data_IF_175943400928
#
_entry.id   IF_175943400928
#
_cell.length_a   1.000
_cell.length_b   1.000
_cell.length_c   1.000
_cell.angle_alpha   90.00
_cell.angle_beta   90.00
_cell.angle_gamma   90.00
#
_symmetry.space_group_name_H-M   'P 1'
#
loop_
_entity.id
_entity.type
_entity.pdbx_description
1 polymer ?
#
# COMPACT_ATOMS: atom_id res chain seq x y z
N UNK A 1 -27.41 -30.93 32.69
CA UNK A 1 -26.25 -30.49 32.52
C UNK A 1 -26.06 -28.97 31.48
N UNK A 2 -26.04 -28.10 32.12
CA UNK A 2 -26.00 -26.86 30.99
C UNK A 2 -24.79 -27.00 30.40
N UNK A 3 -25.60 -27.28 28.80
CA UNK A 3 -24.84 -27.07 28.00
C UNK A 3 -24.01 -25.67 27.38
N UNK A 4 -22.75 -25.26 27.98
CA UNK A 4 -21.79 -23.94 28.10
C UNK A 4 -21.86 -23.70 26.37
N UNK A 5 -22.65 -22.30 26.13
CA UNK A 5 -22.10 -21.96 24.75
C UNK A 5 -20.97 -21.36 24.75
N UNK A 6 -20.67 -22.69 23.81
CA UNK A 6 -18.88 -21.76 23.19
C UNK A 6 -18.82 -21.32 22.34
N UNK A 7 -17.71 -20.64 22.53
CA UNK A 7 -17.88 -19.10 21.75
C UNK A 7 -17.13 -19.63 20.54
N UNK A 8 -17.64 -19.69 19.12
CA UNK A 8 -17.21 -19.95 18.39
C UNK A 8 -16.53 -19.13 17.09
N UNK A 9 -15.20 -18.50 17.60
CA UNK A 9 -14.74 -17.93 16.38
C UNK A 9 -14.55 -18.73 15.18
N UNK A 10 -15.29 -17.53 14.07
CA UNK A 10 -14.80 -18.30 12.69
C UNK A 10 -13.61 -17.37 11.68
N UNK A 11 -12.66 -17.55 11.25
CA UNK A 11 -12.22 -17.16 10.16
C UNK A 11 -12.33 -16.36 9.47
N UNK A 12 -12.64 -14.94 8.99
CA UNK A 12 -12.64 -14.29 8.19
C UNK A 12 -11.75 -14.70 6.67
N UNK A 13 -12.75 -15.20 5.86
CA UNK A 13 -11.95 -16.01 4.66
C UNK A 13 -12.86 -17.24 4.03
N UNK A 14 -12.71 -17.34 2.76
CA UNK A 14 -12.96 -18.84 2.28
C UNK A 14 -12.16 -19.94 2.51
N UNK A 15 -13.04 -21.19 3.07
CA UNK A 15 -12.83 -22.48 3.28
C UNK A 15 -11.95 -23.15 2.09
N UNK A 16 -11.40 -24.45 2.56
CA UNK A 16 -10.25 -24.72 1.54
C UNK A 16 -10.90 -25.05 0.46
N UNK A 17 -9.59 -25.23 -0.63
CA UNK A 17 -9.66 -25.32 -2.44
C UNK A 17 -11.28 -25.47 -3.16
N UNK A 18 -11.25 -24.65 -3.51
CA UNK A 18 -12.35 -24.76 -4.68
C UNK A 18 -11.49 -25.95 -6.14
N UNK A 19 -12.49 -26.22 -6.73
CA UNK A 19 -12.50 -27.09 -7.39
C UNK A 19 -11.30 -27.73 -8.38
N UNK A 20 -10.65 -29.16 -8.21
CA UNK A 20 -9.01 -29.26 -8.60
C UNK A 20 -8.43 -28.85 -10.10
N UNK A 21 -9.47 -28.66 -11.09
CA UNK A 21 -8.90 -27.87 -12.11
C UNK A 21 -10.09 -26.93 -12.25
N UNK A 22 -8.50 -25.87 -12.56
CA UNK A 22 -9.30 -24.18 -12.74
C UNK A 22 -9.33 -24.31 -13.71
N UNK A 23 -9.52 -25.00 -14.82
CA UNK A 23 -9.72 -24.96 -16.33
C UNK A 23 -8.28 -23.63 -16.83
N UNK A 24 -8.03 -23.14 -17.85
CA UNK A 24 -7.00 -22.85 -18.67
C UNK A 24 -6.78 -21.27 -17.80
N UNK A 25 -4.82 -20.83 -17.26
CA UNK A 25 -4.70 -19.42 -16.85
C UNK A 25 -5.24 -18.79 -18.01
N UNK A 26 -5.54 -17.66 -17.25
CA UNK A 26 -6.08 -16.35 -18.30
C UNK A 26 -4.36 -15.88 -18.76
N UNK A 27 -4.39 -15.36 -20.00
CA UNK A 27 -3.14 -14.59 -20.23
C UNK A 27 -2.54 -13.34 -19.10
N UNK A 28 -1.76 -12.86 -19.40
CA UNK A 28 -0.71 -12.49 -18.64
C UNK A 28 0.16 -11.79 -18.90
N UNK A 29 0.59 -10.27 -18.13
CA UNK A 29 1.66 -9.64 -18.50
C UNK A 29 2.50 -9.05 -17.36
N UNK A 30 3.86 -8.52 -17.15
CA UNK A 30 4.64 -8.34 -16.13
C UNK A 30 4.77 -6.77 -16.13
N UNK A 31 4.33 -5.82 -15.72
CA UNK A 31 4.61 -4.53 -15.64
C UNK A 31 5.67 -4.16 -14.60
N UNK A 32 7.06 -3.66 -14.95
CA UNK A 32 7.85 -2.86 -13.52
C UNK A 32 7.08 -1.58 -13.20
N UNK A 33 7.59 -1.65 -11.59
CA UNK A 33 7.45 -0.45 -11.32
C UNK A 33 8.82 -0.01 -10.45
N UNK A 34 9.42 1.26 -10.40
CA UNK A 34 10.30 1.56 -9.51
C UNK A 34 9.77 2.61 -8.47
N UNK A 35 10.38 2.58 -7.49
CA UNK A 35 10.56 3.32 -6.43
C UNK A 35 11.83 4.16 -6.40
N UNK A 36 11.76 5.66 -5.46
CA UNK A 36 12.43 6.50 -5.22
C UNK A 36 13.75 5.43 -4.57
N UNK A 37 13.94 4.61 -3.62
CA UNK A 37 14.71 3.97 -2.83
C UNK A 37 15.45 2.88 -4.38
N UNK A 38 15.24 2.85 -5.31
CA UNK A 38 15.54 2.12 -6.59
C UNK A 38 15.36 0.50 -6.38
N UNK A 39 14.30 0.33 -5.96
CA UNK A 39 13.27 -0.84 -5.63
C UNK A 39 12.39 -1.33 -6.90
N UNK A 40 12.91 -2.55 -7.71
CA UNK A 40 12.18 -2.66 -8.62
C UNK A 40 11.18 -3.91 -8.13
N UNK A 41 9.49 -3.73 -8.05
CA UNK A 41 8.48 -4.54 -7.84
C UNK A 41 7.45 -5.01 -9.73
N UNK A 42 7.45 -5.87 -9.81
CA UNK A 42 6.76 -6.67 -11.04
C UNK A 42 6.10 -7.68 -10.79
N UNK A 43 4.35 -6.62 -10.15
CA UNK A 43 2.89 -7.40 -10.59
C UNK A 43 2.74 -8.04 -11.72
N UNK A 44 1.93 -8.75 -12.00
CA UNK A 44 1.13 -9.57 -13.47
C UNK A 44 -0.13 -9.13 -13.31
N UNK A 45 -0.68 -8.46 -14.56
CA UNK A 45 -1.85 -7.95 -14.72
C UNK A 45 -2.61 -9.16 -15.84
N UNK A 46 -4.27 -9.37 -16.52
CA UNK A 46 -4.56 -9.70 -17.46
C UNK A 46 -3.98 -9.24 -18.74
N UNK A 47 -3.89 -9.35 -19.32
CA UNK A 47 -3.67 -9.11 -20.96
C UNK A 47 -4.15 -7.87 -21.30
N UNK A 48 -5.77 -8.33 -21.13
CA UNK A 48 -6.58 -7.13 -21.33
C UNK A 48 -6.75 -6.24 -20.57
N UNK A 49 -6.29 -6.16 -19.33
CA UNK A 49 -6.70 -5.25 -18.35
C UNK A 49 -4.97 -4.23 -18.17
N UNK A 50 -4.55 -4.62 -19.14
CA UNK A 50 -3.17 -3.79 -19.06
C UNK A 50 -3.07 -2.13 -19.56
N UNK A 51 -4.38 -1.61 -20.39
CA UNK A 51 -4.86 0.11 -20.20
C UNK A 51 -5.10 0.58 -19.16
N UNK A 52 -5.92 -0.51 -17.99
CA UNK A 52 -6.38 -0.15 -16.96
C UNK A 52 -4.93 -0.11 -15.86
N UNK A 53 -3.94 -0.34 -16.11
CA UNK A 53 -2.86 -1.14 -15.07
C UNK A 53 -2.90 0.74 -14.32
N UNK A 54 -2.26 0.61 -12.72
CA UNK A 54 -2.24 1.77 -12.64
C UNK A 54 -1.04 2.50 -12.89
N UNK A 55 -1.57 4.00 -12.85
CA UNK A 55 0.30 4.47 -13.51
C UNK A 55 1.31 4.83 -11.86
N UNK A 56 0.64 4.52 -10.74
CA UNK A 56 1.43 3.99 -9.48
C UNK A 56 1.24 2.68 -8.35
N UNK A 57 2.37 2.36 -8.38
CA UNK A 57 2.15 1.21 -7.21
C UNK A 57 2.94 1.02 -6.14
N UNK A 58 2.15 0.47 -5.18
CA UNK A 58 3.16 0.28 -3.49
C UNK A 58 4.23 -0.57 -3.47
N UNK A 59 4.93 -0.06 -3.64
CA UNK A 59 6.23 -1.28 -3.21
C UNK A 59 5.97 -1.67 -1.88
N UNK A 60 6.64 -3.17 -2.14
CA UNK A 60 6.03 -4.16 -1.18
C UNK A 60 7.12 -4.16 -0.19
N UNK A 61 8.62 -3.47 -0.18
CA UNK A 61 9.40 -3.61 0.22
C UNK A 61 9.63 -2.07 1.36
N UNK A 62 8.89 -0.90 0.74
CA UNK A 62 9.51 -0.01 1.70
C UNK A 62 8.22 0.76 1.84
N UNK A 63 7.18 0.76 0.86
CA UNK A 63 5.64 1.53 0.74
C UNK A 63 5.94 2.28 0.60
N UNK A 64 6.87 2.66 -0.43
CA UNK A 64 7.00 4.02 -1.09
C UNK A 64 5.83 3.97 -2.56
N UNK A 65 5.64 5.33 -3.55
CA UNK A 65 5.03 4.74 -4.54
C UNK A 65 6.50 4.26 -5.42
N UNK A 66 5.75 3.64 -5.90
CA UNK A 66 6.77 3.23 -7.70
C UNK A 66 6.33 3.18 -8.92
N UNK A 67 6.40 3.72 -9.22
CA UNK A 67 6.42 4.78 -10.90
C UNK A 67 7.00 3.51 -12.12
N UNK A 68 6.46 3.74 -13.34
CA UNK A 68 7.11 2.77 -14.56
C UNK A 68 8.06 2.95 -15.15
N UNK A 69 8.62 4.28 -14.56
CA UNK A 69 9.92 5.01 -15.20
C UNK A 69 11.00 4.49 -14.23
N UNK A 70 11.88 3.75 -14.73
CA UNK A 70 13.26 3.66 -13.76
C UNK A 70 14.04 4.92 -13.46
N UNK A 71 14.01 5.55 -14.32
CA UNK A 71 15.11 7.00 -14.56
C UNK A 71 14.13 8.35 -13.76
N UNK A 72 12.92 7.90 -13.32
CA UNK A 72 11.92 8.93 -12.63
C UNK A 72 11.04 8.35 -11.99
N UNK A 73 11.99 7.77 -10.68
CA UNK A 73 10.64 6.58 -9.63
C UNK A 73 9.85 8.19 -8.84
N UNK A 74 9.01 8.26 -8.79
CA UNK A 74 8.09 9.11 -8.04
C UNK A 74 8.42 9.23 -6.15
N UNK A 75 8.16 10.47 -6.04
CA UNK A 75 8.78 11.22 -4.70
C UNK A 75 8.31 10.32 -3.57
N UNK A 76 8.38 10.11 -2.79
CA UNK A 76 7.79 9.29 -1.29
C UNK A 76 6.90 10.88 -0.68
N UNK A 77 5.58 10.28 -0.48
CA UNK A 77 4.82 10.88 0.23
C UNK A 77 5.31 11.43 1.10
N UNK A 78 5.19 13.47 0.97
CA UNK A 78 5.62 13.81 2.10
C UNK A 78 4.29 14.23 3.01
N UNK A 79 4.34 13.70 4.23
CA UNK A 79 3.16 14.72 4.92
C UNK A 79 3.46 15.69 5.65
N UNK A 80 2.28 16.34 4.90
CA UNK A 80 2.90 17.77 6.28
C UNK A 80 2.43 17.75 7.48
N UNK A 81 3.08 18.11 8.04
CA UNK A 81 2.91 18.47 9.59
C UNK A 81 1.86 19.37 10.40
N UNK A 82 1.50 18.47 10.77
CA UNK A 82 0.18 19.37 11.50
C UNK A 82 0.66 20.17 12.57
N UNK A 83 -0.49 21.57 12.77
CA UNK A 83 0.31 22.56 13.15
C UNK A 83 0.12 21.62 15.04
N UNK A 84 1.64 22.15 15.57
CA UNK A 84 2.29 21.60 17.02
C UNK A 84 1.52 22.84 18.04
N UNK A 85 1.50 22.23 18.86
CA UNK A 85 1.52 23.01 20.39
C UNK A 85 2.34 24.27 20.27
N UNK A 86 3.74 24.10 19.68
CA UNK A 86 5.02 24.29 20.16
C UNK A 86 4.46 25.80 19.01
N UNK A 87 3.54 25.29 17.71
CA UNK A 87 3.71 26.67 16.88
C UNK A 87 2.76 27.41 17.18
N UNK A 88 1.30 26.86 18.04
CA UNK A 88 0.78 27.64 18.37
C UNK A 88 1.10 28.70 19.32
N UNK A 89 1.98 27.92 20.03
CA UNK A 89 2.98 28.93 21.02
C UNK A 89 3.40 30.27 20.34
N UNK A 90 4.11 29.93 19.51
CA UNK A 90 5.19 30.85 18.67
C UNK A 90 4.26 31.93 17.94
N UNK A 91 3.13 31.62 17.35
CA UNK A 91 2.94 32.63 17.11
C UNK A 91 1.56 33.77 17.90
N UNK A 92 1.92 33.50 19.41
CA UNK A 92 1.21 33.85 20.30
C UNK A 92 2.56 34.70 21.37
N UNK A 93 3.29 34.19 21.25
CA UNK A 93 4.74 34.87 22.42
C UNK A 93 6.06 35.30 21.25
N UNK A 94 7.08 36.35 21.74
CA UNK A 94 8.24 36.58 20.59
C UNK A 94 8.94 35.10 21.55
N UNK A 95 10.24 35.11 20.65
CA UNK A 95 11.17 33.92 20.77
C UNK A 95 12.07 34.32 22.20
N UNK A 96 11.93 35.82 22.92
CA UNK A 96 12.35 36.33 23.98
C UNK A 96 11.69 36.17 24.81
N UNK A 97 10.37 35.91 25.16
CA UNK A 97 9.54 35.03 25.82
C UNK A 97 9.69 34.06 26.43
N UNK A 98 10.49 32.75 25.85
CA UNK A 98 11.30 31.55 25.64
C UNK A 98 12.44 31.02 26.19
N UNK A 99 13.30 32.54 26.32
CA UNK A 99 14.48 32.76 26.92
C UNK A 99 14.71 31.95 28.30
#
# INVERSE_FOLDING_TARGET
>A
MAGGSAIRGSRVGAGPMGEAERGEAAPRVWISYWCANGHETRPSFAEEAVPEAPALWDCPRCGYPAGQDEANPPSPVRNEPYKTHLAYVKERRSDEDGA
#
